data_IF_561948334442
#
_entry.id   IF_561948334442
#
_cell.length_a   1.000
_cell.length_b   1.000
_cell.length_c   1.000
_cell.angle_alpha   90.00
_cell.angle_beta   90.00
_cell.angle_gamma   90.00
#
_symmetry.space_group_name_H-M   'P 1'
#
loop_
_entity.id
_entity.type
_entity.pdbx_description
1 polymer ?
#
# COMPACT_ATOMS: atom_id res chain seq x y z
N UNK A 1 -41.54 -21.19 -69.86
CA UNK A 1 -41.61 -22.07 -68.87
C UNK A 1 -40.02 -22.04 -67.32
N UNK A 2 -40.42 -20.41 -67.14
CA UNK A 2 -39.06 -20.45 -66.07
C UNK A 2 -39.85 -19.52 -64.96
N UNK A 3 -41.11 -19.32 -64.24
CA UNK A 3 -41.78 -18.67 -63.57
C UNK A 3 -41.55 -18.93 -61.77
N UNK A 4 -41.91 -20.48 -61.65
CA UNK A 4 -42.16 -20.85 -60.59
C UNK A 4 -40.77 -21.82 -59.45
N UNK A 5 -39.52 -21.19 -60.78
CA UNK A 5 -38.30 -22.06 -59.51
C UNK A 5 -37.68 -21.01 -58.56
N UNK A 6 -38.65 -19.43 -59.01
CA UNK A 6 -37.71 -17.99 -58.20
C UNK A 6 -38.34 -18.25 -56.84
N UNK A 7 -39.48 -18.85 -56.53
CA UNK A 7 -40.52 -18.63 -55.46
C UNK A 7 -39.71 -19.64 -54.77
N UNK A 8 -38.95 -20.17 -54.28
CA UNK A 8 -38.46 -21.77 -53.71
C UNK A 8 -37.01 -21.36 -53.55
N UNK A 9 -36.15 -20.36 -54.40
CA UNK A 9 -34.52 -19.99 -54.29
C UNK A 9 -34.41 -19.37 -52.77
N UNK A 10 -35.45 -18.04 -52.70
CA UNK A 10 -35.54 -16.94 -51.65
C UNK A 10 -35.82 -17.77 -50.30
N UNK A 11 -36.59 -18.52 -49.99
CA UNK A 11 -36.94 -18.66 -48.96
C UNK A 11 -35.38 -19.62 -48.51
N UNK A 12 -34.78 -20.97 -49.42
CA UNK A 12 -34.05 -21.37 -48.77
C UNK A 12 -32.80 -20.90 -48.65
N UNK A 13 -32.28 -19.64 -49.78
CA UNK A 13 -31.14 -18.83 -49.47
C UNK A 13 -31.33 -18.21 -47.90
N UNK A 14 -32.14 -17.56 -47.79
CA UNK A 14 -33.12 -16.97 -46.23
C UNK A 14 -32.55 -17.56 -45.19
N UNK A 15 -32.91 -18.73 -45.25
CA UNK A 15 -32.85 -20.29 -43.91
C UNK A 15 -31.12 -20.50 -44.01
N UNK A 16 -30.45 -20.21 -45.06
CA UNK A 16 -28.76 -20.36 -45.17
C UNK A 16 -28.11 -18.84 -44.06
N UNK A 17 -29.11 -18.04 -44.27
CA UNK A 17 -28.38 -16.75 -43.15
C UNK A 17 -28.97 -17.35 -41.69
N UNK A 18 -29.47 -17.86 -41.47
CA UNK A 18 -29.46 -17.88 -40.00
C UNK A 18 -28.37 -19.43 -39.10
N UNK A 19 -27.33 -19.75 -39.90
CA UNK A 19 -26.45 -20.80 -39.36
C UNK A 19 -25.11 -19.94 -39.42
N UNK A 20 -25.17 -18.67 -38.96
CA UNK A 20 -23.92 -18.04 -38.98
C UNK A 20 -23.76 -17.52 -37.96
N UNK A 21 -23.91 -18.12 -36.42
CA UNK A 21 -23.71 -17.77 -35.17
C UNK A 21 -22.68 -18.84 -34.46
N UNK A 22 -22.14 -19.89 -34.98
CA UNK A 22 -21.30 -20.46 -33.99
C UNK A 22 -20.58 -19.83 -32.69
N UNK A 23 -20.85 -19.38 -31.51
CA UNK A 23 -19.71 -18.77 -31.34
C UNK A 23 -18.66 -19.96 -30.99
N UNK A 24 -17.58 -19.50 -31.46
CA UNK A 24 -16.67 -20.33 -31.56
C UNK A 24 -15.39 -19.86 -30.45
N UNK A 25 -15.98 -20.77 -29.18
CA UNK A 25 -14.66 -20.88 -28.66
C UNK A 25 -13.27 -20.20 -29.00
N UNK A 26 -13.07 -18.92 -29.07
CA UNK A 26 -11.67 -18.08 -29.13
C UNK A 26 -10.86 -18.53 -28.09
N UNK A 27 -9.80 -19.19 -28.21
CA UNK A 27 -8.74 -19.06 -27.61
C UNK A 27 -8.67 -17.63 -26.40
N UNK A 28 -9.02 -16.66 -27.34
CA UNK A 28 -8.72 -15.61 -26.62
C UNK A 28 -10.23 -15.12 -25.54
N UNK A 29 -10.87 -16.12 -25.69
CA UNK A 29 -11.90 -15.95 -24.75
C UNK A 29 -11.85 -16.82 -23.95
N UNK A 30 -11.28 -17.86 -23.98
CA UNK A 30 -10.50 -19.08 -22.60
C UNK A 30 -9.63 -17.90 -21.86
N UNK A 31 -8.86 -17.52 -22.53
CA UNK A 31 -7.53 -16.73 -22.02
C UNK A 31 -7.99 -15.97 -20.83
N UNK A 32 -9.05 -14.87 -21.28
CA UNK A 32 -9.88 -13.96 -20.57
C UNK A 32 -11.07 -14.86 -19.00
N UNK A 33 -11.22 -15.99 -19.21
CA UNK A 33 -12.21 -16.57 -18.67
C UNK A 33 -11.01 -17.38 -17.25
N UNK A 34 -9.98 -17.86 -17.94
CA UNK A 34 -8.57 -18.49 -17.17
C UNK A 34 -8.01 -17.51 -16.34
N UNK A 35 -8.06 -15.98 -16.47
CA UNK A 35 -7.21 -15.28 -16.24
C UNK A 35 -7.78 -14.59 -14.53
N UNK A 36 -7.08 -14.91 -13.57
CA UNK A 36 -7.36 -14.46 -12.47
C UNK A 36 -6.68 -12.83 -11.92
N UNK A 37 -7.46 -11.82 -11.72
CA UNK A 37 -7.09 -10.70 -11.36
C UNK A 37 -6.64 -10.74 -10.16
N UNK A 38 -5.37 -9.90 -9.97
CA UNK A 38 -4.32 -9.65 -8.62
C UNK A 38 -5.75 -8.53 -7.62
N UNK A 39 -5.31 -8.28 -6.78
CA UNK A 39 -6.08 -7.36 -5.64
C UNK A 39 -4.91 -6.70 -5.25
N UNK A 40 -5.27 -5.14 -4.84
CA UNK A 40 -4.48 -4.44 -4.49
C UNK A 40 -4.89 -3.35 -3.36
N UNK A 41 -3.93 -2.90 -2.74
CA UNK A 41 -3.96 -2.23 -1.30
C UNK A 41 -3.32 -0.78 -1.51
N UNK A 42 -4.20 0.13 -2.16
CA UNK A 42 -3.95 1.40 -2.67
C UNK A 42 -3.71 1.88 -1.11
N UNK A 43 -2.42 3.29 -1.42
CA UNK A 43 -2.35 4.24 -0.69
C UNK A 43 -2.72 5.63 -0.88
N UNK A 44 -4.36 5.88 -0.85
CA UNK A 44 -5.07 6.73 -1.50
C UNK A 44 -5.06 8.53 -0.55
N UNK A 45 -4.26 8.35 0.36
CA UNK A 45 -3.81 9.72 1.03
C UNK A 45 -2.93 8.82 1.95
N UNK A 46 -1.30 10.02 1.78
CA UNK A 46 -0.46 10.03 3.14
C UNK A 46 -0.39 11.30 3.98
N UNK A 47 -0.99 11.36 5.55
CA UNK A 47 -1.14 12.13 5.94
C UNK A 47 0.17 13.01 7.00
N UNK A 48 0.91 11.32 7.40
CA UNK A 48 2.14 11.84 8.09
C UNK A 48 2.96 10.16 7.80
N UNK A 49 4.59 10.48 7.18
CA UNK A 49 5.05 9.59 6.92
C UNK A 49 6.54 9.46 7.91
N UNK A 50 6.58 10.00 8.92
CA UNK A 50 7.98 9.90 10.13
C UNK A 50 7.34 10.75 11.25
N UNK A 51 8.17 9.85 12.11
CA UNK A 51 7.89 10.57 13.44
C UNK A 51 9.04 11.05 13.85
N UNK A 52 8.51 11.94 15.03
CA UNK A 52 9.60 12.76 16.13
C UNK A 52 9.95 12.20 16.74
N UNK A 53 11.41 11.94 16.66
CA UNK A 53 12.16 11.27 18.81
C UNK A 53 11.80 12.55 19.78
N UNK A 54 10.97 13.52 19.84
CA UNK A 54 10.77 14.35 20.70
C UNK A 54 9.17 14.26 20.89
N UNK A 55 8.40 13.94 20.21
CA UNK A 55 7.55 13.31 20.20
C UNK A 55 6.86 11.97 20.17
N UNK A 56 6.67 11.51 21.79
CA UNK A 56 6.10 9.89 21.55
C UNK A 56 5.10 9.99 20.62
N UNK A 57 3.98 11.13 21.25
CA UNK A 57 2.72 11.11 20.03
C UNK A 57 2.62 11.67 18.74
N UNK A 58 3.67 11.60 17.94
CA UNK A 58 4.01 12.10 16.47
C UNK A 58 3.07 10.68 15.81
N UNK A 59 2.26 10.85 14.71
CA UNK A 59 1.93 9.87 13.79
C UNK A 59 2.54 9.57 13.00
N UNK A 60 2.63 7.90 12.34
CA UNK A 60 2.24 7.65 10.96
C UNK A 60 0.84 7.44 11.21
N UNK A 61 0.20 7.97 9.82
CA UNK A 61 -1.17 7.67 9.27
C UNK A 61 -1.04 7.93 7.65
N UNK A 62 -1.71 6.74 7.16
CA UNK A 62 -2.20 6.60 5.83
C UNK A 62 -3.59 6.64 5.52
N UNK A 63 -4.33 6.55 4.39
CA UNK A 63 -5.31 5.97 3.90
C UNK A 63 -5.26 5.24 2.81
N UNK A 64 -6.32 3.53 3.30
CA UNK A 64 -5.46 2.13 2.17
C UNK A 64 -7.07 2.12 1.84
N UNK A 65 -7.14 2.07 0.54
CA UNK A 65 -8.63 1.67 -0.86
C UNK A 65 -8.13 0.52 -0.91
N UNK A 66 -8.93 -1.03 -0.50
CA UNK A 66 -8.31 -2.06 -1.47
C UNK A 66 -9.45 -2.50 -2.36
N UNK A 67 -8.93 -2.88 -3.34
CA UNK A 67 -10.06 -3.41 -5.02
C UNK A 67 -9.43 -4.44 -5.23
N UNK A 68 -10.16 -5.65 -5.61
CA UNK A 68 -10.19 -7.14 -6.19
C UNK A 68 -10.91 -6.80 -7.20
N UNK A 69 -11.00 -7.71 -8.02
CA UNK A 69 -11.63 -8.26 -9.00
C UNK A 69 -13.49 -7.95 -8.69
N UNK A 70 -13.82 -8.43 -7.65
CA UNK A 70 -15.34 -8.41 -7.14
C UNK A 70 -15.56 -7.18 -6.57
N UNK A 71 -14.42 -5.83 -6.90
CA UNK A 71 -15.05 -4.70 -6.07
C UNK A 71 -14.78 -4.68 -4.36
N UNK A 72 -13.65 -5.43 -3.95
CA UNK A 72 -13.74 -5.21 -2.54
C UNK A 72 -14.41 -6.51 -1.88
N UNK A 73 -15.14 -6.91 -2.58
CA UNK A 73 -15.65 -8.46 -1.69
C UNK A 73 -15.23 -9.53 -1.62
N UNK A 74 -14.11 -9.90 -1.85
CA UNK A 74 -12.82 -10.66 -1.76
C UNK A 74 -12.38 -10.35 -0.34
N UNK A 75 -11.95 -9.08 0.11
CA UNK A 75 -11.32 -8.67 1.43
C UNK A 75 -11.53 -9.43 2.26
N UNK A 76 -10.59 -10.29 3.06
CA UNK A 76 -10.81 -11.00 4.38
C UNK A 76 -10.22 -9.80 5.70
N UNK A 77 -8.56 -9.62 5.24
CA UNK A 77 -8.21 -8.91 6.55
C UNK A 77 -6.83 -8.19 5.70
N UNK A 78 -6.10 -7.27 6.52
CA UNK A 78 -4.82 -7.14 6.41
C UNK A 78 -3.97 -7.11 7.43
N UNK A 79 -2.67 -7.90 6.73
CA UNK A 79 -1.70 -8.37 8.20
C UNK A 79 -0.89 -7.04 7.84
N UNK A 80 -0.53 -6.28 9.28
CA UNK A 80 0.00 -5.61 9.49
C UNK A 80 1.41 -6.01 10.10
N UNK A 81 2.91 -6.02 9.50
CA UNK A 81 3.83 -6.47 10.74
C UNK A 81 4.95 -5.03 11.07
N UNK A 82 5.36 -4.82 11.66
CA UNK A 82 6.30 -3.73 11.81
C UNK A 82 7.99 -4.71 12.29
N UNK A 83 9.34 -4.21 11.81
CA UNK A 83 10.46 -3.69 12.60
C UNK A 83 11.16 -2.64 12.60
N UNK A 84 11.87 -2.86 13.42
CA UNK A 84 13.34 -1.66 13.87
C UNK A 84 14.10 -1.96 12.88
N UNK A 85 15.02 -0.62 12.47
CA UNK A 85 16.62 -0.57 11.74
C UNK A 85 16.96 0.60 12.85
N UNK A 86 17.59 0.16 13.53
CA UNK A 86 18.61 0.81 14.17
C UNK A 86 19.91 1.38 12.49
N UNK A 87 20.39 3.04 12.29
CA UNK A 87 20.53 3.14 11.82
C UNK A 87 21.93 4.05 12.39
N UNK A 88 22.28 3.87 13.69
CA UNK A 88 23.58 4.73 14.59
C UNK A 88 24.47 3.74 13.92
N UNK A 89 25.58 4.55 13.95
CA UNK A 89 27.51 3.98 13.85
C UNK A 89 27.66 4.00 15.12
N UNK A 90 26.73 3.31 16.40
CA UNK A 90 27.06 3.61 17.54
C UNK A 90 27.32 1.92 17.98
N UNK A 91 28.00 1.20 19.27
CA UNK A 91 28.13 -0.06 19.22
C UNK A 91 27.71 -1.22 19.69
N UNK A 92 26.16 -0.77 19.75
CA UNK A 92 25.00 -1.33 19.53
C UNK A 92 24.04 -1.50 18.89
N UNK A 93 23.94 -2.63 17.87
CA UNK A 93 22.71 -2.54 17.28
C UNK A 93 21.73 -3.30 17.68
N UNK A 94 20.65 -2.16 17.68
CA UNK A 94 19.49 -2.08 18.66
C UNK A 94 17.78 -2.16 17.66
N UNK A 95 18.62 -2.56 16.41
CA UNK A 95 17.24 -3.01 15.27
C UNK A 95 16.59 -5.06 15.92
N UNK A 96 15.64 -4.57 15.34
CA UNK A 96 14.75 -5.62 16.04
C UNK A 96 13.82 -6.08 14.39
N UNK A 97 13.54 -7.52 14.60
CA UNK A 97 12.91 -8.00 13.43
C UNK A 97 11.82 -7.95 13.51
N UNK A 98 11.15 -8.11 12.22
CA UNK A 98 9.58 -8.57 12.05
C UNK A 98 8.66 -8.75 13.10
N UNK A 99 7.79 -8.38 13.56
CA UNK A 99 6.68 -8.66 14.43
C UNK A 99 5.55 -8.63 13.70
N UNK A 100 4.52 -9.20 14.30
CA UNK A 100 2.85 -8.86 13.92
C UNK A 100 2.51 -7.65 14.85
N UNK A 101 2.37 -6.57 14.20
CA UNK A 101 1.45 -5.90 14.81
C UNK A 101 0.11 -6.12 15.06
N UNK A 102 -0.45 -5.98 13.73
CA UNK A 102 -1.81 -6.03 13.76
C UNK A 102 -2.66 -6.94 12.68
N UNK A 103 -3.51 -7.85 13.00
CA UNK A 103 -4.73 -7.86 12.08
C UNK A 103 -5.72 -7.22 11.81
N UNK A 104 -6.00 -6.48 10.69
CA UNK A 104 -7.35 -5.21 10.74
C UNK A 104 -8.11 -6.12 9.55
N UNK A 105 -9.35 -6.63 10.41
CA UNK A 105 -10.49 -7.96 9.70
C UNK A 105 -11.77 -6.51 8.55
N UNK A 106 -11.75 -7.13 7.12
CA UNK A 106 -12.31 -6.65 6.25
C UNK A 106 -13.56 -5.97 7.28
N UNK A 107 -14.35 -6.20 8.28
CA UNK A 107 -15.44 -5.70 9.03
C UNK A 107 -14.41 -4.50 9.84
N UNK A 108 -13.50 -3.95 10.12
CA UNK A 108 -13.24 -2.78 10.14
C UNK A 108 -12.79 -1.68 9.22
N UNK A 109 -12.77 -2.04 7.83
CA UNK A 109 -13.00 -1.48 6.42
C UNK A 109 -14.30 -0.85 6.51
N UNK A 110 -14.69 0.26 6.09
CA UNK A 110 -15.93 1.31 5.54
C UNK A 110 -15.78 1.59 4.19
N UNK A 111 -17.11 2.19 3.89
CA UNK A 111 -17.59 1.79 2.31
C UNK A 111 -16.72 3.31 1.66
N UNK A 112 -15.95 3.81 1.05
CA UNK A 112 -15.44 4.79 0.52
C UNK A 112 -16.02 5.66 -0.55
N UNK A 113 -15.46 6.50 -0.92
CA UNK A 113 -16.25 7.16 -2.45
C UNK A 113 -16.39 6.55 -3.13
N UNK A 114 -15.44 5.76 -4.18
CA UNK A 114 -15.54 4.54 -4.95
C UNK A 114 -16.41 3.23 -4.59
N UNK A 115 -16.72 3.39 -3.87
CA UNK A 115 -17.57 2.52 -3.21
C UNK A 115 -16.92 1.08 -3.00
N UNK A 116 -15.29 1.70 -2.47
CA UNK A 116 -14.34 0.29 -2.32
C UNK A 116 -14.19 0.26 -0.71
N UNK A 117 -13.69 -0.85 -0.45
CA UNK A 117 -13.29 -0.93 1.25
C UNK A 117 -12.25 0.43 1.37
N UNK A 118 -12.03 1.42 2.39
CA UNK A 118 -11.28 1.94 3.00
C UNK A 118 -11.29 2.14 4.18
N UNK A 119 -9.82 1.95 4.91
CA UNK A 119 -9.18 2.35 6.07
C UNK A 119 -8.49 3.46 7.02
N UNK A 120 -8.25 3.98 7.85
CA UNK A 120 -7.75 4.83 7.92
C UNK A 120 -6.35 4.12 9.32
N UNK A 121 -5.37 3.92 8.85
CA UNK A 121 -4.40 3.37 9.68
C UNK A 121 -3.24 4.42 10.39
N UNK A 122 -3.25 4.24 11.76
CA UNK A 122 -2.35 4.99 12.18
C UNK A 122 -1.45 4.43 13.11
N UNK A 123 -0.33 4.73 13.82
CA UNK A 123 0.08 4.36 14.76
C UNK A 123 1.40 5.50 15.52
N UNK A 124 1.11 6.07 16.78
CA UNK A 124 2.01 6.69 17.16
C UNK A 124 3.55 5.98 17.06
N UNK A 125 4.34 6.82 17.44
CA UNK A 125 6.03 6.55 18.07
C UNK A 125 5.73 5.95 19.07
N UNK A 126 5.50 6.14 20.49
CA UNK A 126 5.02 5.38 21.54
C UNK A 126 4.94 4.10 21.63
N UNK A 127 3.49 3.92 20.65
CA UNK A 127 2.68 2.54 20.05
C UNK A 127 3.97 1.94 19.67
N UNK A 128 4.40 2.15 18.42
CA UNK A 128 5.24 1.44 17.21
C UNK A 128 6.42 1.11 18.24
N UNK A 129 7.33 1.44 18.94
CA UNK A 129 8.12 1.38 19.77
C UNK A 129 7.84 0.59 20.97
N UNK A 130 6.74 0.44 21.30
CA UNK A 130 6.13 -0.82 22.49
C UNK A 130 5.89 -2.10 21.74
N UNK A 131 5.55 -2.25 20.72
CA UNK A 131 5.42 -3.13 19.88
C UNK A 131 6.49 -3.91 19.13
N UNK A 132 7.74 -3.14 19.00
CA UNK A 132 8.97 -4.37 19.01
C UNK A 132 9.73 -4.29 20.03
N UNK A 133 9.09 -3.82 21.18
CA UNK A 133 9.94 -3.87 22.80
C UNK A 133 10.94 -2.96 22.89
N UNK A 134 11.17 -1.68 22.20
CA UNK A 134 12.29 -1.12 22.37
C UNK A 134 11.87 0.66 23.56
N UNK A 135 12.32 0.97 23.80
CA UNK A 135 12.36 2.39 24.56
C UNK A 135 12.58 3.79 24.30
N UNK A 136 12.37 4.87 24.59
CA UNK A 136 12.62 5.96 24.13
C UNK A 136 14.15 6.55 24.32
N UNK A 137 14.90 5.52 25.03
CA UNK A 137 16.48 5.79 24.91
C UNK A 137 17.15 4.75 23.90
N UNK A 138 16.45 3.91 23.05
CA UNK A 138 16.57 2.83 21.78
C UNK A 138 16.74 3.54 20.55
N UNK A 139 15.99 4.50 20.26
CA UNK A 139 15.98 4.75 19.22
C UNK A 139 15.98 6.11 18.89
N UNK A 140 16.71 6.88 17.53
CA UNK A 140 16.66 8.35 17.16
C UNK A 140 16.82 8.61 16.32
N UNK A 141 17.26 10.34 15.91
CA UNK A 141 17.05 10.81 14.28
C UNK A 141 18.39 9.69 13.86
N UNK A 142 17.19 9.57 12.18
CA UNK A 142 18.14 8.77 11.68
C UNK A 142 17.37 7.04 11.80
N UNK A 143 16.99 6.69 12.48
CA UNK A 143 16.50 5.62 12.47
C UNK A 143 15.48 5.31 11.95
N UNK A 144 14.57 4.42 11.79
CA UNK A 144 13.27 3.72 10.95
C UNK A 144 12.30 2.76 11.44
N UNK A 145 11.01 3.02 11.59
CA UNK A 145 10.22 1.71 11.76
C UNK A 145 9.46 1.44 10.00
N UNK A 146 9.60 -0.32 9.98
CA UNK A 146 9.11 -0.72 8.88
C UNK A 146 7.93 -1.21 8.72
N UNK A 147 6.41 -0.63 8.13
CA UNK A 147 5.39 -1.43 8.46
C UNK A 147 5.60 -2.40 6.89
N UNK A 148 5.27 -3.54 7.11
CA UNK A 148 5.08 -4.25 5.68
C UNK A 148 3.53 -4.77 6.30
N UNK A 149 2.78 -4.98 4.58
CA UNK A 149 1.41 -5.36 5.09
C UNK A 149 1.04 -6.41 3.90
N UNK A 150 -0.04 -7.60 4.02
CA UNK A 150 -0.18 -8.88 3.83
C UNK A 150 -1.62 -8.26 3.30
N UNK A 151 -2.19 -8.22 2.45
CA UNK A 151 -3.44 -8.49 2.16
C UNK A 151 -3.65 -9.66 1.87
N UNK A 152 -4.90 -10.44 2.68
CA UNK A 152 -5.10 -11.89 2.71
C UNK A 152 -6.86 -11.24 2.26
N UNK A 153 -7.19 -12.44 1.37
CA UNK A 153 -8.13 -12.77 -0.21
C UNK A 153 -9.21 -13.92 1.26
N UNK A 154 -10.54 -13.92 1.01
CA UNK A 154 -11.50 -14.67 1.00
C UNK A 154 -11.35 -15.95 0.14
N UNK A 155 -10.77 -16.01 -0.57
CA UNK A 155 -10.39 -17.33 -1.64
C UNK A 155 -9.35 -17.95 -1.11
N UNK A 156 -8.42 -17.48 -0.60
CA UNK A 156 -6.86 -17.42 -0.02
C UNK A 156 -5.64 -17.42 0.07
N UNK A 157 -6.09 -16.43 -1.56
CA UNK A 157 -5.13 -15.66 -2.31
C UNK A 157 -4.44 -14.50 -1.08
N UNK A 158 -3.11 -14.06 -1.38
CA UNK A 158 -2.43 -13.16 -0.56
C UNK A 158 -1.41 -12.56 -1.36
N UNK A 159 -1.50 -11.31 -0.70
CA UNK A 159 -0.18 -10.39 -1.66
C UNK A 159 0.56 -9.49 -0.45
N UNK A 160 1.82 -9.45 -0.81
CA UNK A 160 2.84 -8.65 0.29
C UNK A 160 3.79 -7.96 -1.08
N UNK A 161 4.56 -7.18 -0.67
CA UNK A 161 5.63 -6.09 -1.31
C UNK A 161 6.24 -6.76 -2.37
N UNK A 162 6.89 -7.92 -2.17
CA UNK A 162 7.34 -8.75 -3.39
C UNK A 162 6.76 -9.49 -4.21
N UNK A 163 4.89 -9.31 -4.27
CA UNK A 163 4.20 -10.08 -5.05
C UNK A 163 3.75 -8.95 -6.06
N UNK A 164 4.04 -7.95 -6.29
CA UNK A 164 3.85 -6.87 -6.65
C UNK A 164 5.52 -6.13 -7.48
N UNK A 165 4.47 -5.93 -8.94
CA UNK A 165 6.23 -4.72 -9.69
C UNK A 165 6.10 -4.07 -9.36
N UNK A 166 7.10 -3.25 -10.17
CA UNK A 166 7.05 -1.34 -9.69
C UNK A 166 5.92 -0.62 -10.02
N UNK A 167 5.19 -1.00 -11.31
CA UNK A 167 4.26 -0.82 -11.68
C UNK A 167 3.35 -0.47 -11.04
N UNK A 168 2.59 -1.56 -9.85
CA UNK A 168 1.70 -1.63 -9.11
C UNK A 168 2.20 -0.91 -7.97
N UNK A 169 3.51 -0.98 -7.47
CA UNK A 169 4.11 -0.85 -6.10
C UNK A 169 4.40 0.98 -6.16
N UNK A 170 5.16 1.09 -7.18
CA UNK A 170 5.21 2.67 -7.09
C UNK A 170 4.29 3.94 -8.20
N UNK A 171 3.87 3.02 -9.50
CA UNK A 171 2.80 4.04 -9.97
C UNK A 171 1.59 5.25 -9.35
N UNK A 172 2.01 6.25 -10.08
CA UNK A 172 0.79 6.82 -9.65
C UNK A 172 -0.51 6.86 -9.09
N UNK A 173 -1.05 5.53 -10.43
CA UNK A 173 -2.08 5.14 -10.40
C UNK A 173 -2.25 3.98 -9.01
N UNK A 174 -1.52 2.81 -8.67
CA UNK A 174 -2.16 2.07 -8.35
C UNK A 174 -1.05 1.87 -6.52
N UNK A 175 -0.38 2.88 -6.51
CA UNK A 175 0.42 3.33 -5.73
C UNK A 175 -0.03 2.15 -4.38
N UNK A 176 0.57 1.21 -4.72
CA UNK A 176 0.44 -0.26 -3.45
C UNK A 176 1.49 -0.92 -3.54
N UNK A 177 1.96 0.26 -2.71
CA UNK A 177 3.69 -0.60 -2.30
C UNK A 177 3.87 -1.65 -1.34
N UNK A 178 2.82 -1.86 -0.35
CA UNK A 178 2.69 -2.66 0.36
C UNK A 178 3.82 -2.83 1.67
N UNK A 179 4.72 -1.84 1.71
CA UNK A 179 5.90 -1.58 2.49
C UNK A 179 6.31 0.09 2.92
N UNK A 180 6.49 -0.13 4.07
CA UNK A 180 6.54 1.87 4.25
C UNK A 180 7.67 1.79 5.06
N UNK A 181 8.45 2.69 4.71
CA UNK A 181 9.94 3.27 5.60
C UNK A 181 9.43 4.41 6.53
N UNK A 182 8.84 4.69 7.61
CA UNK A 182 8.89 5.67 8.68
C UNK A 182 10.34 6.10 9.23
N UNK A 183 10.91 7.32 9.17
CA UNK A 183 12.21 7.62 9.70
C UNK A 183 11.77 8.43 10.99
N UNK A 184 12.56 8.10 11.79
CA UNK A 184 12.50 8.73 13.16
C UNK A 184 13.25 10.26 12.80
N UNK A 185 12.70 11.34 13.00
CA UNK A 185 13.34 12.79 12.86
C UNK A 185 13.77 13.40 13.90
N UNK A 186 15.22 14.22 14.30
CA UNK A 186 14.99 15.28 14.96
C UNK A 186 14.50 16.54 15.00
N UNK A 187 12.79 16.64 15.27
CA UNK A 187 12.60 18.52 14.75
C UNK A 187 12.20 18.21 16.11
N UNK A 188 12.78 19.60 16.87
CA UNK A 188 12.14 20.38 17.88
C UNK A 188 11.32 20.83 18.20
N UNK A 189 10.29 20.50 19.06
CA UNK A 189 8.82 20.33 19.34
C UNK A 189 8.51 21.71 19.46
N UNK A 190 9.01 23.08 20.27
CA UNK A 190 9.13 24.55 20.31
C UNK A 190 10.75 24.44 20.93
N UNK A 191 10.86 25.91 20.75
CA UNK A 191 12.07 26.29 21.11
C UNK A 191 11.50 26.65 22.75
N UNK A 192 12.17 26.29 24.42
CA UNK A 192 11.69 26.86 25.10
C UNK A 192 11.57 28.41 25.13
N UNK A 193 10.91 29.14 25.37
CA UNK A 193 10.73 30.59 25.61
C UNK A 193 12.01 30.91 26.94
N UNK A 194 12.83 31.56 26.27
CA UNK A 194 13.69 32.16 27.07
C UNK A 194 15.24 32.59 25.99
N UNK A 195 16.02 33.11 26.94
CA UNK A 195 17.48 33.85 25.71
C UNK A 195 18.28 32.88 26.12
N UNK A 196 18.18 32.80 24.83
CA UNK A 196 19.48 31.46 23.87
C UNK A 196 20.72 32.83 24.08
N UNK A 197 22.01 32.33 24.51
CA UNK A 197 23.05 32.79 24.05
C UNK A 197 23.88 31.42 23.44
N UNK A 198 24.14 32.00 21.86
CA UNK A 198 24.57 31.21 20.63
C UNK A 198 26.63 32.03 20.54
N UNK A 199 26.76 31.04 21.11
CA UNK A 199 28.63 30.67 21.05
C UNK A 199 28.90 29.99 19.60
N UNK A 200 29.17 31.25 18.59
CA UNK A 200 30.02 30.71 17.37
C UNK A 200 31.50 30.47 17.33
N UNK A 201 32.08 29.64 17.36
CA UNK A 201 33.24 28.86 17.70
C UNK A 201 33.76 29.08 15.93
N UNK A 202 34.57 29.43 15.41
CA UNK A 202 35.45 29.22 14.36
C UNK A 202 36.67 28.91 14.14
N UNK A 203 36.73 27.58 14.21
CA UNK A 203 38.53 26.77 14.67
C UNK A 203 39.34 27.00 13.37
N UNK A 204 39.50 27.33 12.68
CA UNK A 204 40.38 28.24 11.26
C UNK A 204 40.65 29.63 12.15
N UNK A 205 39.89 30.21 12.74
CA UNK A 205 40.15 31.98 12.98
C UNK A 205 40.06 33.16 11.53
N UNK A 206 39.37 32.27 10.31
CA UNK A 206 38.84 33.49 8.77
C UNK A 206 38.05 33.67 8.43
N UNK A 207 37.14 33.47 9.80
CA UNK A 207 35.50 34.26 9.57
C UNK A 207 34.52 33.45 8.82
N UNK A 208 33.34 33.31 9.71
CA UNK A 208 32.04 32.73 8.72
C UNK A 208 31.82 33.01 7.66
N UNK A 209 32.26 32.65 6.36
CA UNK A 209 32.23 32.62 4.92
C UNK A 209 30.71 32.11 4.62
N UNK A 210 29.72 32.75 4.69
CA UNK A 210 28.55 32.44 4.16
C UNK A 210 28.64 32.41 2.64
#
# INVERSE_FOLDING_TARGET
MMKHYTKYIIPFFAFFLLLGCTEKDNTVDKVFQDTVYGAILRTTQTISTSYNAFDPSSLFSIMLEEQDEEMGNLLASVDIYISFEDNQEDAMDKSVSEVLLVNIPASDFTTGDNGLPVIQFERSLAEAASAVGISDSDYSGGDRFIYRMVLNLTDGRSYTNTDYGGTVSNSSFFRSPLIYYVGVNCTPITPIPGTYSIDLQDSYGDGWNG
#
